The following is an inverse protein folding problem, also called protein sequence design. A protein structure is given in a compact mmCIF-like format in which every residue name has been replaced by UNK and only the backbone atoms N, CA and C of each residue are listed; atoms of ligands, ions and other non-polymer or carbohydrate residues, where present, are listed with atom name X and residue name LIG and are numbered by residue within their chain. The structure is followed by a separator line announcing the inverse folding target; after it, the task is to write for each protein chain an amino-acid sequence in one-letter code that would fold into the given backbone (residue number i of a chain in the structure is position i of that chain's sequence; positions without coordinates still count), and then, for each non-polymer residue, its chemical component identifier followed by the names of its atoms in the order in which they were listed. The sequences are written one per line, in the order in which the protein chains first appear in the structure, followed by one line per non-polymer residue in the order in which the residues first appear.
data_IF_279505745887
#
_entry.id   IF_279505745887
#
_cell.length_a   1.000
_cell.length_b   1.000
_cell.length_c   1.000
_cell.angle_alpha   90.00
_cell.angle_beta   90.00
_cell.angle_gamma   90.00
#
_symmetry.space_group_name_H-M   'P 1'
#
loop_
_entity.id
_entity.type
_entity.pdbx_description
1 polymer ?
#
# COMPACT_ATOMS: atom_id res chain seq x y z
N UNK A 1 -7.26 -8.01 -1.55
CA UNK A 1 -6.89 -7.10 -1.16
C UNK A 1 -8.47 -6.18 0.30
N UNK A 2 -7.69 -6.08 1.15
CA UNK A 2 -8.30 -5.80 2.22
C UNK A 2 -9.16 -4.33 2.10
N UNK A 3 -10.41 -5.02 1.58
CA UNK A 3 -11.23 -4.00 1.89
C UNK A 3 -12.52 -3.74 3.18
N UNK A 4 -12.56 -2.82 3.52
CA UNK A 4 -12.72 -2.41 4.80
C UNK A 4 -14.40 -1.31 4.44
N UNK A 5 -15.73 -2.27 4.88
CA UNK A 5 -16.71 -1.81 4.78
C UNK A 5 -16.74 -0.33 6.11
N UNK A 6 -17.16 0.85 5.33
CA UNK A 6 -17.36 1.99 6.37
C UNK A 6 -18.86 2.25 6.66
N UNK A 7 -19.77 1.42 5.85
CA UNK A 7 -21.56 1.75 6.18
C UNK A 7 -22.32 2.47 4.79
N UNK A 8 -23.20 2.81 4.92
CA UNK A 8 -23.48 3.41 3.56
C UNK A 8 -23.13 2.83 2.52
N UNK A 9 -22.81 1.75 1.53
CA UNK A 9 -21.98 1.07 0.84
C UNK A 9 -20.84 2.07 0.61
N UNK A 10 -20.18 2.76 1.35
CA UNK A 10 -19.26 3.52 1.18
C UNK A 10 -18.41 2.22 1.75
N UNK A 11 -17.02 1.73 0.73
CA UNK A 11 -15.68 1.11 1.02
C UNK A 11 -14.59 2.13 1.33
N UNK A 12 -13.54 1.48 2.04
CA UNK A 12 -12.31 1.89 1.76
C UNK A 12 -11.06 0.64 1.67
N UNK A 13 -10.26 1.07 0.70
CA UNK A 13 -9.43 -0.02 -0.15
C UNK A 13 -7.82 0.98 -0.09
N UNK A 14 -7.11 -0.51 -0.27
CA UNK A 14 -5.44 0.26 -0.40
C UNK A 14 -5.47 0.16 -2.14
N UNK A 15 -4.96 0.94 -2.76
CA UNK A 15 -4.55 0.84 -4.31
C UNK A 15 -3.26 1.14 -4.06
N UNK A 16 -2.72 0.26 -4.67
CA UNK A 16 -0.91 0.30 -5.31
C UNK A 16 -1.06 0.94 -7.04
N UNK A 17 -0.21 1.69 -6.89
CA UNK A 17 -0.18 2.19 -8.42
C UNK A 17 0.74 1.72 -9.21
N UNK A 18 0.47 0.70 -9.99
CA UNK A 18 1.69 0.42 -11.01
C UNK A 18 2.43 0.61 -11.76
N UNK A 19 3.61 0.54 -12.13
CA UNK A 19 4.63 0.88 -13.26
C UNK A 19 3.61 1.11 -14.42
N UNK A 20 3.96 2.29 -15.35
CA UNK A 20 3.24 2.28 -16.53
C UNK A 20 1.49 2.99 -16.20
N UNK A 21 1.14 3.30 -15.03
CA UNK A 21 -0.07 3.98 -14.62
C UNK A 21 -0.54 5.06 -15.30
N UNK A 22 -0.87 5.73 -15.88
CA UNK A 22 -1.27 7.45 -15.77
C UNK A 22 -0.89 8.68 -14.90
N UNK A 23 -0.85 7.73 -13.76
CA UNK A 23 -0.99 8.50 -12.21
C UNK A 23 0.62 8.81 -11.96
N UNK A 24 1.59 7.49 -12.39
CA UNK A 24 2.46 7.95 -12.25
C UNK A 24 3.36 9.55 -12.68
N UNK A 25 4.33 10.23 -12.28
CA UNK A 25 4.69 11.40 -12.51
C UNK A 25 3.99 12.25 -12.13
N UNK A 26 2.15 12.23 -11.34
CA UNK A 26 1.49 13.37 -11.51
C UNK A 26 1.30 13.74 -9.89
N UNK A 27 1.15 14.90 -9.47
CA UNK A 27 1.09 14.99 -7.99
C UNK A 27 -0.69 14.97 -7.47
N UNK A 28 -0.70 14.43 -6.21
CA UNK A 28 -2.29 14.17 -5.72
C UNK A 28 -3.43 14.75 -6.41
N UNK A 29 -2.81 16.35 -5.99
CA UNK A 29 -3.53 17.30 -6.54
C UNK A 29 -4.21 17.37 -8.28
N UNK A 30 -3.53 16.72 -8.86
CA UNK A 30 -3.37 17.03 -10.64
C UNK A 30 -4.02 15.53 -10.91
N UNK A 31 -4.02 14.96 -10.17
CA UNK A 31 -4.57 13.12 -10.85
C UNK A 31 -6.00 13.10 -10.86
N UNK A 32 -6.67 14.34 -10.22
CA UNK A 32 -8.08 13.60 -11.03
C UNK A 32 -9.05 12.87 -10.65
N UNK A 33 -8.69 11.67 -9.74
CA UNK A 33 -9.13 11.08 -9.17
C UNK A 33 -10.60 11.03 -9.09
N UNK A 34 -10.99 11.84 -7.77
CA UNK A 34 -12.08 11.94 -7.75
C UNK A 34 -13.20 12.55 -8.70
N UNK A 35 -12.98 13.44 -9.48
CA UNK A 35 -13.73 14.11 -11.08
C UNK A 35 -13.76 12.81 -11.94
N UNK A 36 -13.06 11.96 -11.73
CA UNK A 36 -13.08 10.53 -12.88
C UNK A 36 -13.38 9.20 -12.39
N UNK A 37 -13.43 8.97 -11.13
CA UNK A 37 -13.37 8.05 -10.40
C UNK A 37 -14.85 8.35 -9.64
N UNK A 38 -15.02 9.22 -8.56
CA UNK A 38 -15.82 9.54 -7.80
C UNK A 38 -15.39 9.04 -6.48
N UNK A 39 -13.96 8.55 -6.33
CA UNK A 39 -13.18 8.11 -5.20
C UNK A 39 -12.45 8.79 -4.19
N UNK A 40 -12.10 9.28 -3.25
CA UNK A 40 -11.51 10.18 -2.67
C UNK A 40 -10.48 9.63 -2.12
N UNK A 41 -9.37 9.70 -1.84
CA UNK A 41 -7.78 9.92 -1.26
C UNK A 41 -7.91 10.42 -0.06
N UNK A 42 -7.91 9.45 0.43
CA UNK A 42 -7.61 9.45 2.19
C UNK A 42 -6.37 9.93 2.80
N UNK A 43 -5.28 8.81 1.84
CA UNK A 43 -4.21 8.84 2.99
C UNK A 43 -3.48 7.91 1.44
N UNK A 44 -2.11 8.21 1.76
CA UNK A 44 -1.21 7.80 0.93
C UNK A 44 0.36 7.14 1.56
N UNK A 45 0.46 5.70 0.85
CA UNK A 45 1.91 5.85 1.43
C UNK A 45 2.82 5.69 0.24
N UNK A 46 3.48 6.74 0.59
CA UNK A 46 4.59 7.06 -0.30
C UNK A 46 5.99 7.38 0.34
N UNK A 47 6.76 6.90 -0.40
CA UNK A 47 8.52 6.07 -0.45
C UNK A 47 7.90 5.27 1.25
N UNK A 48 7.59 4.36 1.18
CA UNK A 48 7.07 3.27 2.37
C UNK A 48 6.55 4.18 3.81
N UNK A 49 6.14 5.55 3.41
CA UNK A 49 5.99 6.44 4.47
C UNK A 49 4.52 6.30 4.40
N UNK A 50 3.31 6.56 5.66
CA UNK A 50 1.80 6.82 5.31
C UNK A 50 1.67 8.39 5.66
N UNK A 51 1.25 8.87 4.35
CA UNK A 51 0.90 10.44 5.22
C UNK A 51 -0.70 10.55 4.89
N UNK A 52 -1.35 10.99 6.06
CA UNK A 52 -3.03 10.75 6.34
C UNK A 52 -3.21 12.52 7.04
N UNK A 53 -3.57 13.09 6.29
CA UNK A 53 -3.97 13.53 4.95
C UNK A 53 -3.13 13.29 3.94
N UNK A 54 -2.75 13.21 2.44
CA UNK A 54 -1.98 12.84 1.79
C UNK A 54 -1.50 14.47 1.51
N UNK A 55 0.20 14.81 1.28
CA UNK A 55 0.32 15.50 0.70
C UNK A 55 -0.26 16.11 -0.75
N UNK A 56 -0.92 17.29 -0.99
CA UNK A 56 -1.74 17.46 -2.23
C UNK A 56 -0.49 17.52 -3.61
N UNK A 57 0.89 18.32 -3.18
CA UNK A 57 2.00 18.56 -4.12
C UNK A 57 2.78 17.11 -3.84
N UNK A 58 2.33 16.40 -2.89
CA UNK A 58 3.25 14.83 -3.27
C UNK A 58 3.08 13.92 -4.65
N UNK A 59 4.04 13.79 -4.90
CA UNK A 59 4.28 12.87 -6.51
C UNK A 59 3.75 11.46 -6.26
N UNK A 60 3.16 11.25 -7.32
CA UNK A 60 2.72 9.73 -7.26
C UNK A 60 3.67 8.94 -7.98
N UNK A 61 4.10 7.88 -7.31
CA UNK A 61 5.91 7.23 -8.09
C UNK A 61 4.76 5.63 -7.89
N UNK A 62 5.61 4.61 -9.03
CA UNK A 62 5.33 3.39 -8.86
C UNK A 62 5.18 2.85 -8.04
N UNK A 63 5.81 3.08 -6.53
CA UNK A 63 5.46 2.15 -5.51
C UNK A 63 4.40 2.99 -4.18
N UNK A 64 3.63 4.09 -4.81
CA UNK A 64 3.13 4.84 -4.14
C UNK A 64 1.48 3.90 -4.02
N UNK A 65 1.02 3.68 -2.56
CA UNK A 65 0.13 2.89 -2.50
C UNK A 65 -0.93 3.83 -1.97
N UNK A 66 -1.93 3.86 -2.76
CA UNK A 66 -3.39 5.09 -2.09
C UNK A 66 -4.40 4.56 -1.35
N UNK A 67 -4.66 4.91 -0.26
CA UNK A 67 -5.78 4.97 0.20
C UNK A 67 -7.08 5.78 0.30
N UNK A 68 -7.82 4.81 -0.47
CA UNK A 68 -9.15 5.67 -0.98
C UNK A 68 -10.24 4.82 -0.16
N UNK A 69 -11.52 6.11 -0.58
CA UNK A 69 -13.10 5.55 -0.06
C UNK A 69 -13.32 5.65 -1.25
N UNK A 70 -14.82 5.00 -1.29
CA UNK A 70 -15.86 5.47 -2.21
C UNK A 70 -16.69 4.42 -2.59
N UNK A 71 -17.74 4.07 -3.14
CA UNK A 71 -18.65 2.93 -3.49
C UNK A 71 -17.84 1.96 -4.18
N UNK A 72 -18.50 0.52 -4.27
CA UNK A 72 -18.12 -0.12 -5.26
C UNK A 72 -17.60 0.16 -6.62
N UNK A 73 -18.56 0.91 -7.00
CA UNK A 73 -18.50 1.25 -8.51
C UNK A 73 -17.32 2.50 -8.79
N UNK A 74 -16.69 2.94 -7.41
CA UNK A 74 -15.97 4.24 -7.36
C UNK A 74 -14.77 3.52 -8.18
N UNK A 75 -14.47 2.02 -7.08
CA UNK A 75 -13.63 1.79 -6.56
C UNK A 75 -12.85 0.47 -8.39
N UNK A 76 -14.28 0.30 -8.64
CA UNK A 76 -13.97 -0.42 -10.02
C UNK A 76 -13.14 0.44 -10.80
N UNK A 77 -14.04 1.58 -11.15
CA UNK A 77 -13.82 2.99 -12.43
C UNK A 77 -12.05 3.04 -11.59
N UNK A 78 -11.90 3.16 -9.90
CA UNK A 78 -10.32 3.63 -10.18
C UNK A 78 -9.54 2.76 -10.54
N UNK A 79 -9.62 1.19 -10.34
CA UNK A 79 -9.08 0.12 -10.39
C UNK A 79 -8.78 0.15 -12.23
N UNK A 80 -9.67 0.43 -13.10
CA UNK A 80 -9.31 0.64 -14.42
C UNK A 80 -8.68 1.67 -14.67
N UNK A 81 -8.97 2.78 -13.94
CA UNK A 81 -7.97 3.55 -14.18
C UNK A 81 -6.48 3.50 -13.99
N UNK A 82 -6.04 3.23 -12.91
CA UNK A 82 -5.03 2.70 -12.13
C UNK A 82 -4.40 1.89 -12.70
N UNK A 83 -4.82 0.71 -13.62
CA UNK A 83 -4.04 -0.15 -14.33
C UNK A 83 -3.13 0.37 -15.15
N UNK A 84 -2.15 -0.47 -15.49
CA UNK A 84 -1.23 0.13 -16.64
C UNK A 84 -1.43 -0.47 -18.21
N UNK A 85 -1.50 0.69 -18.92
CA UNK A 85 -1.51 0.95 -19.91
C UNK A 85 -1.54 -0.78 -20.77
N UNK A 86 -0.83 -1.27 -20.68
CA UNK A 86 -0.50 -2.83 -20.84
C UNK A 86 -1.41 -3.79 -19.89
N UNK A 87 -2.25 -4.36 -20.22
CA UNK A 87 -2.93 -5.83 -19.74
C UNK A 87 -1.43 -6.47 -20.07
N UNK A 88 -1.02 -7.68 -18.96
CA UNK A 88 -0.15 -8.74 -19.03
C UNK A 88 -0.61 -9.58 -20.11
N UNK A 89 0.70 -9.11 -20.77
CA UNK A 89 0.76 -10.29 -21.93
C UNK A 89 0.47 -11.57 -21.47
N UNK A 90 -0.19 -12.43 -22.16
CA UNK A 90 -0.35 -13.99 -22.13
C UNK A 90 0.81 -14.67 -22.35
N UNK A 91 1.64 -14.23 -21.99
CA UNK A 91 3.22 -15.10 -21.44
C UNK A 91 4.07 -14.47 -20.23
N UNK A 92 3.29 -14.19 -19.20
CA UNK A 92 3.95 -13.50 -18.04
C UNK A 92 5.50 -14.98 -17.12
N UNK A 93 6.46 -13.67 -17.36
CA UNK A 93 7.98 -14.58 -17.56
C UNK A 93 8.64 -13.98 -16.29
N UNK A 94 8.45 -14.50 -14.96
CA UNK A 94 8.97 -13.98 -14.22
C UNK A 94 10.46 -14.51 -13.65
N UNK A 95 11.48 -13.85 -13.67
CA UNK A 95 12.96 -14.23 -12.82
C UNK A 95 12.95 -14.36 -11.92
N UNK A 96 13.35 -15.43 -11.42
CA UNK A 96 13.92 -15.28 -9.52
C UNK A 96 15.30 -15.55 -9.43
N UNK A 97 15.61 -14.04 -9.16
CA UNK A 97 17.40 -14.06 -8.77
C UNK A 97 17.22 -14.33 -7.23
N UNK A 98 18.60 -15.35 -6.97
CA UNK A 98 18.53 -16.35 -5.49
C UNK A 98 17.79 -17.05 -5.44
N UNK A 99 17.78 -18.22 -5.15
CA UNK A 99 17.06 -19.40 -4.57
C UNK A 99 17.27 -19.60 -3.51
N UNK A 100 17.46 -19.09 -2.41
CA UNK A 100 17.29 -18.88 -1.10
C UNK A 100 15.74 -19.60 -0.35
N UNK A 101 15.88 -18.98 0.70
CA UNK A 101 14.50 -19.45 1.20
C UNK A 101 13.17 -18.01 0.66
N UNK A 102 13.35 -17.28 0.49
CA UNK A 102 12.63 -15.81 -0.29
C UNK A 102 12.46 -16.54 -1.95
N UNK A 103 13.10 -16.33 -2.20
CA UNK A 103 13.06 -17.02 -3.86
C UNK A 103 12.47 -18.18 -3.89
N UNK A 104 12.67 -19.32 -3.25
CA UNK A 104 11.58 -20.25 -3.34
C UNK A 104 10.43 -20.01 -3.03
N UNK A 105 10.01 -19.57 -2.14
CA UNK A 105 8.79 -19.15 -1.41
C UNK A 105 8.02 -18.74 -2.53
N UNK A 106 9.21 -17.19 -3.46
CA UNK A 106 8.30 -16.82 -4.55
C UNK A 106 8.11 -17.54 -5.50
N UNK A 107 9.16 -18.31 -6.09
CA UNK A 107 8.48 -19.79 -7.33
C UNK A 107 7.59 -20.05 -6.59
N UNK A 108 7.63 -20.67 -5.99
CA UNK A 108 6.08 -21.53 -5.26
C UNK A 108 4.51 -21.18 -5.56
N UNK A 109 4.80 -20.00 -5.49
CA UNK A 109 3.23 -19.05 -5.29
C UNK A 109 3.07 -18.54 -6.85
N UNK A 110 4.39 -18.27 -7.63
CA UNK A 110 4.15 -17.62 -9.23
C UNK A 110 4.03 -18.79 -9.64
N UNK A 111 4.52 -20.09 -9.61
CA UNK A 111 4.56 -21.48 -10.65
C UNK A 111 2.77 -21.99 -10.00
N UNK A 112 2.47 -21.83 -8.97
CA UNK A 112 1.23 -22.09 -8.39
C UNK A 112 -0.21 -20.93 -9.32
N UNK A 113 0.61 -19.72 -9.82
CA UNK A 113 -0.29 -19.28 -10.67
C UNK A 113 -0.60 -19.26 -12.10
N UNK A 114 0.01 -19.91 -12.28
CA UNK A 114 0.66 -20.51 -13.85
C UNK A 114 1.55 -19.65 -14.37
N UNK A 115 2.54 -19.22 -14.02
CA UNK A 115 3.10 -18.16 -14.63
C UNK A 115 4.53 -18.63 -14.49
N UNK A 116 5.37 -18.54 -16.01
CA UNK A 116 6.68 -19.39 -16.20
C UNK A 116 7.71 -18.39 -15.14
N UNK A 117 8.71 -19.61 -14.61
CA UNK A 117 10.02 -18.98 -13.76
C UNK A 117 10.93 -19.17 -14.35
N UNK A 118 12.13 -18.17 -14.50
CA UNK A 118 13.38 -18.52 -15.25
C UNK A 118 14.18 -18.37 -13.44
N UNK A 119 15.02 -18.78 -13.60
CA UNK A 119 16.05 -18.96 -11.88
C UNK A 119 17.23 -18.54 -12.27
N UNK A 120 17.67 -18.26 -11.71
CA UNK A 120 19.36 -17.34 -11.29
C UNK A 120 19.73 -17.63 -9.57
N UNK A 121 21.08 -18.52 -9.94
CA UNK A 121 21.37 -18.43 -8.52
C UNK A 121 23.18 -19.17 -8.80
N UNK A 122 24.25 -18.86 -7.81
CA UNK A 122 25.17 -18.91 -8.03
C UNK A 122 25.42 -20.48 -7.68
N UNK A 123 24.70 -21.23 -7.15
CA UNK A 123 24.78 -22.77 -6.48
C UNK A 123 24.56 -23.58 -7.73
N UNK A 124 25.13 -24.16 -7.99
CA UNK A 124 24.18 -25.20 -9.37
C UNK A 124 23.54 -26.38 -8.62
N UNK A 125 22.30 -26.36 -8.85
CA UNK A 125 21.24 -27.25 -8.20
C UNK A 125 20.08 -27.73 -9.56
N UNK A 126 19.73 -28.99 -9.68
CA UNK A 126 19.00 -29.22 -10.69
C UNK A 126 17.43 -27.90 -10.96
N UNK A 127 17.29 -27.04 -9.65
CA UNK A 127 16.13 -26.06 -10.24
C UNK A 127 16.75 -24.83 -10.46
N UNK A 128 17.83 -24.70 -10.63
CA UNK A 128 18.80 -23.60 -11.19
C UNK A 128 18.65 -23.56 -12.76
N UNK A 129 17.89 -22.77 -13.42
CA UNK A 129 18.45 -22.36 -14.89
C UNK A 129 19.47 -21.55 -15.48
N UNK A 130 19.46 -20.56 -14.76
CA UNK A 130 20.97 -19.86 -15.24
C UNK A 130 21.87 -20.54 -13.77
N UNK A 131 23.12 -20.84 -14.21
CA UNK A 131 24.01 -21.19 -13.20
C UNK A 131 25.17 -19.75 -12.87
N UNK A 132 24.58 -18.61 -12.03
CA UNK A 132 25.81 -17.38 -12.03
C UNK A 132 24.96 -16.49 -11.30
N UNK A 133 26.05 -15.31 -11.11
CA UNK A 133 25.87 -14.13 -10.46
C UNK A 133 24.88 -12.90 -10.59
N UNK A 134 23.87 -13.64 -10.14
CA UNK A 134 22.14 -12.68 -10.72
C UNK A 134 22.98 -10.64 -10.67
N UNK A 135 23.75 -10.56 -9.73
CA UNK A 135 24.67 -9.12 -10.03
C UNK A 135 25.36 -8.43 -11.39
N UNK A 136 25.38 -9.48 -12.36
CA UNK A 136 25.91 -9.22 -13.43
C UNK A 136 25.15 -9.34 -14.72
N UNK A 137 25.37 -8.60 -15.53
CA UNK A 137 24.86 -8.05 -17.20
C UNK A 137 24.40 -9.35 -17.77
N UNK A 138 25.73 -10.08 -18.14
CA UNK A 138 25.39 -11.12 -18.28
C UNK A 138 24.56 -11.87 -17.91
N UNK A 139 24.31 -12.36 -16.67
CA UNK A 139 23.48 -13.32 -15.78
C UNK A 139 21.84 -13.12 -16.03
N UNK A 140 21.60 -11.56 -16.72
CA UNK A 140 20.23 -10.96 -16.78
C UNK A 140 19.66 -11.34 -18.23
N UNK A 141 20.77 -10.97 -19.21
CA UNK A 141 20.41 -11.45 -20.24
C UNK A 141 20.50 -13.07 -20.69
N UNK A 142 21.18 -13.96 -19.93
CA UNK A 142 21.08 -15.16 -19.82
C UNK A 142 19.73 -15.73 -19.88
N UNK A 143 19.00 -15.02 -18.86
CA UNK A 143 17.74 -15.39 -17.91
C UNK A 143 17.02 -14.32 -19.04
N UNK A 144 16.86 -13.66 -19.67
CA UNK A 144 15.70 -13.28 -20.39
C UNK A 144 15.20 -11.77 -20.00
N UNK A 145 16.07 -10.82 -19.49
CA UNK A 145 15.58 -9.71 -18.67
C UNK A 145 14.75 -8.84 -19.41
N UNK A 146 15.25 -8.79 -20.62
CA UNK A 146 14.45 -7.67 -21.72
C UNK A 146 13.31 -8.21 -22.29
N UNK A 147 12.78 -9.58 -22.20
CA UNK A 147 11.53 -10.04 -22.36
C UNK A 147 10.76 -10.44 -21.34
N UNK A 148 11.21 -10.62 -20.14
CA UNK A 148 10.46 -10.53 -18.58
C UNK A 148 9.79 -9.45 -18.39
N UNK A 149 8.34 -10.22 -17.72
CA UNK A 149 7.68 -8.72 -17.13
C UNK A 149 7.94 -8.44 -15.63
N UNK A 150 8.54 -9.57 -15.15
CA UNK A 150 8.84 -9.16 -13.55
C UNK A 150 10.05 -9.99 -13.12
N UNK A 151 10.71 -9.54 -12.10
CA UNK A 151 12.17 -10.18 -11.41
C UNK A 151 12.22 -10.13 -10.29
N UNK A 152 11.80 -11.06 -9.06
CA UNK A 152 12.27 -11.07 -7.84
C UNK A 152 13.31 -11.29 -7.31
N UNK A 153 14.05 -9.99 -7.04
CA UNK A 153 15.48 -10.12 -5.95
C UNK A 153 15.42 -10.73 -4.39
N UNK A 154 15.66 -11.89 -4.62
CA UNK A 154 15.90 -12.54 -3.20
C UNK A 154 17.37 -12.78 -2.54
N UNK A 155 18.24 -12.13 -3.24
CA UNK A 155 19.77 -12.28 -2.89
C UNK A 155 19.69 -11.77 -1.11
N UNK A 156 20.83 -12.67 -0.67
CA UNK A 156 21.56 -12.53 0.89
C UNK A 156 22.09 -11.01 1.54
N UNK A 157 22.73 -10.93 0.39
CA UNK A 157 23.52 -9.39 0.01
C UNK A 157 22.66 -7.87 -0.51
N UNK A 158 22.47 -7.02 0.50
CA UNK A 158 21.81 -5.73 0.25
C UNK A 158 22.66 -5.06 -1.03
N UNK A 159 24.02 -5.29 -1.04
CA UNK A 159 24.32 -4.26 -2.21
C UNK A 159 24.18 -4.80 -3.28
N UNK A 160 24.39 -6.51 -3.83
CA UNK A 160 23.97 -7.02 -4.73
C UNK A 160 22.59 -7.18 -5.47
N UNK A 161 21.67 -7.32 -4.04
CA UNK A 161 20.35 -6.67 -4.61
C UNK A 161 19.75 -5.38 -5.20
N UNK A 162 20.57 -4.31 -4.61
CA UNK A 162 20.56 -3.24 -5.16
C UNK A 162 21.63 -2.89 -6.32
N UNK A 163 22.72 -3.64 -6.64
CA UNK A 163 22.83 -3.75 -7.67
C UNK A 163 22.22 -4.55 -9.12
N UNK A 164 21.59 -5.57 -8.84
CA UNK A 164 20.80 -6.29 -9.63
C UNK A 164 19.32 -5.43 -10.21
N UNK A 165 19.09 -4.21 -9.00
CA UNK A 165 17.76 -3.81 -9.31
C UNK A 165 18.38 -2.82 -10.50
N UNK A 166 19.32 -2.17 -10.32
CA UNK A 166 19.70 -1.00 -11.12
C UNK A 166 19.80 -1.20 -12.48
N UNK A 167 20.26 -2.58 -12.33
CA UNK A 167 21.09 -3.54 -13.65
C UNK A 167 19.39 -3.77 -14.07
N UNK A 168 18.66 -4.60 -14.18
CA UNK A 168 17.21 -4.68 -14.16
C UNK A 168 16.80 -3.73 -14.75
N UNK A 169 16.22 -2.54 -14.18
CA UNK A 169 15.48 -1.18 -14.63
C UNK A 169 16.32 -0.80 -15.77
N UNK A 170 17.79 -1.06 -15.92
CA UNK A 170 18.35 -0.07 -16.89
C UNK A 170 18.46 -1.25 -18.18
N UNK A 171 18.03 -2.35 -18.17
CA UNK A 171 18.02 -3.50 -18.97
C UNK A 171 16.70 -3.52 -19.65
N UNK A 172 15.94 -3.53 -18.79
CA UNK A 172 14.00 -3.84 -18.87
C UNK A 172 13.49 -2.49 -18.00
N UNK A 173 13.09 -1.43 -18.70
CA UNK A 173 12.37 -0.30 -18.09
C UNK A 173 11.51 -0.41 -18.15
N UNK A 174 10.64 -1.53 -17.67
CA UNK A 174 9.31 -1.57 -18.11
C UNK A 174 9.00 -3.49 -17.20
N UNK A 175 10.24 -3.74 -16.72
CA UNK A 175 9.66 -4.93 -15.85
C UNK A 175 9.63 -4.41 -14.56
N UNK A 176 8.60 -5.06 -14.02
CA UNK A 176 8.43 -5.13 -12.64
C UNK A 176 9.21 -5.49 -11.22
N UNK A 177 9.95 -4.90 -10.62
CA UNK A 177 10.95 -5.42 -9.72
C UNK A 177 10.46 -5.45 -8.01
N UNK A 178 10.60 -6.18 -7.87
CA UNK A 178 10.48 -6.93 -6.10
C UNK A 178 11.72 -7.16 -5.31
N UNK A 179 12.61 -6.83 -4.69
CA UNK A 179 13.92 -6.88 -4.30
C UNK A 179 13.76 -7.27 -2.71
N UNK A 180 14.37 -8.03 -1.97
CA UNK A 180 14.54 -7.99 -0.53
C UNK A 180 15.23 -7.27 -0.24
N UNK A 181 15.32 -6.52 0.78
CA UNK A 181 16.31 -5.63 1.53
C UNK A 181 16.87 -6.36 2.99
N UNK A 182 17.29 -6.33 4.05
CA UNK A 182 17.48 -6.90 5.03
C UNK A 182 17.87 -6.04 6.11
N UNK A 183 18.35 -4.44 4.97
CA UNK A 183 18.59 -3.57 6.16
C UNK A 183 17.44 -2.12 5.72
N UNK A 184 17.08 -2.00 6.65
CA UNK A 184 15.69 -1.32 7.26
C UNK A 184 16.01 0.25 6.29
N UNK A 185 17.26 0.83 6.66
CA UNK A 185 17.35 2.15 6.08
C UNK A 185 18.14 2.33 4.20
N UNK A 186 18.45 0.39 3.97
CA UNK A 186 18.60 0.42 2.23
C UNK A 186 17.47 0.93 1.58
N UNK A 187 16.07 0.04 2.20
CA UNK A 187 14.87 0.30 1.68
C UNK A 187 14.49 1.71 0.54
N UNK A 188 14.99 2.84 1.46
CA UNK A 188 14.73 4.10 -0.06
C UNK A 188 15.90 4.05 -0.98
N UNK A 189 17.23 3.10 -0.89
CA UNK A 189 18.00 3.02 -1.66
C UNK A 189 17.35 2.20 -2.80
N UNK A 190 17.16 1.12 -2.45
CA UNK A 190 16.45 0.16 -2.88
C UNK A 190 14.95 0.50 -4.15
N UNK A 191 14.23 1.67 -3.57
CA UNK A 191 13.22 2.23 -4.25
C UNK A 191 13.75 3.20 -5.41
N UNK A 192 15.11 4.05 -5.22
CA UNK A 192 15.42 5.16 -5.74
C UNK A 192 16.37 4.20 -6.64
N UNK A 193 16.44 3.07 -6.49
CA UNK A 193 17.60 2.45 -7.56
C UNK A 193 16.44 1.44 -8.37
N UNK A 194 15.16 1.89 -8.60
CA UNK A 194 14.15 1.35 -9.28
C UNK A 194 13.32 0.27 -9.43
N UNK A 195 13.15 -0.20 -7.86
CA UNK A 195 12.44 -1.49 -7.49
C UNK A 195 11.35 -0.50 -7.13
N UNK A 196 10.03 -1.32 -7.24
CA UNK A 196 8.52 -1.21 -7.12
C UNK A 196 8.56 -1.76 -6.22
N UNK A 197 8.55 -2.38 -5.44
CA UNK A 197 8.51 -3.29 -4.69
C UNK A 197 9.70 -3.81 -3.55
N UNK A 198 9.80 -3.35 -2.18
CA UNK A 198 10.66 -3.80 -1.08
C UNK A 198 10.27 -4.49 -0.41
N UNK A 199 10.44 -5.65 0.03
CA UNK A 199 10.37 -6.49 1.01
C UNK A 199 11.67 -6.22 1.95
N UNK A 200 11.14 -5.80 3.08
CA UNK A 200 12.11 -5.71 4.68
C UNK A 200 11.68 -6.73 5.31
N UNK A 201 12.25 -7.88 5.31
CA UNK A 201 12.29 -9.23 6.19
C UNK A 201 12.21 -8.66 7.94
N UNK A 202 12.70 -7.96 8.10
CA UNK A 202 13.51 -7.16 9.66
C UNK A 202 11.79 -6.86 10.01
N UNK A 203 11.78 -5.66 9.26
CA UNK A 203 10.05 -4.60 10.05
C UNK A 203 8.78 -5.56 9.69
N UNK A 204 8.87 -6.32 8.70
CA UNK A 204 7.84 -7.66 8.43
C UNK A 204 7.74 -8.30 10.20
N UNK A 205 9.19 -9.13 10.16
CA UNK A 205 9.21 -9.61 11.30
C UNK A 205 8.76 -8.65 13.05
N UNK A 206 9.65 -7.50 13.03
CA UNK A 206 9.43 -6.77 14.09
C UNK A 206 7.87 -6.46 14.62
N UNK A 207 7.33 -5.97 13.41
CA UNK A 207 5.73 -5.67 13.34
C UNK A 207 5.04 -6.85 13.79
N UNK A 208 5.05 -8.00 13.38
CA UNK A 208 4.67 -9.76 13.83
C UNK A 208 4.89 -9.69 15.05
N UNK A 209 5.89 -9.57 15.69
CA UNK A 209 5.70 -9.40 17.41
C UNK A 209 5.71 -8.93 18.11
N UNK A 210 5.24 -7.66 17.43
CA UNK A 210 5.18 -6.38 18.20
C UNK A 210 3.17 -6.37 18.47
N UNK A 211 2.37 -6.85 17.07
CA UNK A 211 1.41 -7.48 17.64
C UNK A 211 1.21 -8.83 18.32
N UNK A 212 1.84 -9.86 18.42
CA UNK A 212 1.39 -10.99 19.23
C UNK A 212 2.08 -10.58 20.78
N UNK A 213 2.97 -9.29 20.78
CA UNK A 213 2.75 -9.23 22.13
C UNK A 213 1.97 -8.47 22.74
N UNK A 214 1.08 -7.94 22.00
CA UNK A 214 -0.15 -7.27 22.51
C UNK A 214 -1.49 -7.92 22.73
N UNK A 215 -1.21 -8.78 22.39
CA UNK A 215 -2.32 -9.97 21.90
C UNK A 215 -3.23 -9.93 20.97
N UNK A 216 -3.11 -9.20 20.27
CA UNK A 216 -3.40 -8.41 18.37
C UNK A 216 -3.52 -9.66 17.98
N UNK A 217 -4.98 -10.09 17.12
CA UNK A 217 -4.90 -11.33 16.29
C UNK A 217 -3.81 -10.63 15.07
N UNK A 218 -2.47 -11.34 14.44
CA UNK A 218 -1.88 -11.23 13.15
C UNK A 218 -2.32 -10.98 12.52
N UNK A 219 -3.52 -10.34 11.94
CA UNK A 219 -4.53 -9.89 10.19
C UNK A 219 -2.93 -9.79 10.11
N UNK A 220 -3.34 -9.86 8.60
CA UNK A 220 -1.71 -9.50 7.86
C UNK A 220 -0.86 -8.29 7.50
N UNK A 221 0.32 -8.31 6.77
CA UNK A 221 0.95 -6.51 7.68
C UNK A 221 1.00 -5.76 6.30
N UNK A 222 -0.27 -5.21 6.76
CA UNK A 222 -0.83 -4.09 6.04
C UNK A 222 -1.29 -2.39 6.17
N UNK A 223 -1.94 -2.89 7.55
CA UNK A 223 -2.68 -1.56 7.94
C UNK A 223 -2.32 -0.75 9.03
N UNK A 224 -0.83 0.05 8.98
CA UNK A 224 -1.16 0.99 9.93
C UNK A 224 -2.47 2.11 10.54
N UNK A 225 -3.13 1.67 9.98
CA UNK A 225 -4.85 2.20 9.45
C UNK A 225 -5.66 1.83 10.53
N UNK A 226 -6.17 2.26 11.56
CA UNK A 226 -7.19 2.14 12.07
C UNK A 226 -8.50 3.16 12.41
N UNK A 227 -9.79 2.62 12.08
CA UNK A 227 -11.01 3.62 11.73
C UNK A 227 -11.47 2.95 13.30
N UNK A 228 -12.12 4.16 13.81
CA UNK A 228 -13.13 4.14 14.89
C UNK A 228 -14.50 4.63 14.45
N UNK A 229 -15.71 4.57 15.48
CA UNK A 229 -16.97 5.30 14.91
C UNK A 229 -16.70 6.01 16.44
N UNK A 230 -17.03 7.40 16.80
CA UNK A 230 -17.53 7.77 17.81
C UNK A 230 -18.01 8.90 17.75
N UNK A 231 -19.11 8.95 18.66
CA UNK A 231 -20.17 10.07 19.19
C UNK A 231 -19.58 11.58 18.70
N UNK A 232 -20.22 12.57 18.25
CA UNK A 232 -19.69 13.77 17.53
C UNK A 232 -20.23 14.28 19.12
N UNK A 233 -20.65 13.91 20.13
CA UNK A 233 -21.24 14.77 21.26
C UNK A 233 -20.31 15.74 21.62
N UNK A 234 -18.66 15.52 21.78
CA UNK A 234 -17.96 16.49 22.34
C UNK A 234 -17.64 17.49 21.22
N UNK A 235 -18.13 17.28 20.24
CA UNK A 235 -18.28 18.19 18.88
C UNK A 235 -19.23 19.09 18.35
N UNK A 236 -20.42 19.26 19.20
CA UNK A 236 -21.96 20.00 18.97
C UNK A 236 -21.70 20.83 19.03
N UNK A 237 -22.15 21.50 17.55
CA UNK A 237 -22.46 23.35 17.81
C UNK A 237 -20.74 23.71 17.04
N UNK A 238 -19.93 22.78 16.55
CA UNK A 238 -18.66 23.37 15.91
C UNK A 238 -18.47 22.47 14.49
N UNK A 239 -17.97 23.55 13.40
CA UNK A 239 -17.57 22.81 12.11
C UNK A 239 -16.67 21.53 12.29
N UNK A 240 -16.25 20.91 11.54
CA UNK A 240 -15.45 19.60 11.64
C UNK A 240 -14.27 20.33 11.49
N UNK A 241 -13.88 21.61 10.67
CA UNK A 241 -12.96 22.02 10.27
C UNK A 241 -12.42 22.95 11.46
N UNK A 242 -13.47 23.35 12.43
CA UNK A 242 -13.47 23.70 13.87
C UNK A 242 -13.22 22.95 15.03
N UNK A 243 -13.22 21.63 14.77
CA UNK A 243 -12.97 20.83 15.82
C UNK A 243 -11.72 20.19 16.35
N UNK A 244 -10.90 20.50 15.36
CA UNK A 244 -9.70 20.58 15.83
C UNK A 244 -9.07 18.87 15.86
N UNK A 245 -9.73 17.92 14.82
CA UNK A 245 -9.77 16.69 15.70
C UNK A 245 -8.25 16.49 14.79
N UNK A 246 -8.08 16.49 13.29
CA UNK A 246 -7.40 16.46 12.69
C UNK A 246 -5.83 17.09 13.09
N UNK A 247 -5.68 18.20 13.03
CA UNK A 247 -4.81 19.15 14.01
C UNK A 247 -4.34 18.62 15.21
N UNK A 248 -4.98 18.29 16.10
CA UNK A 248 -5.05 17.91 17.98
C UNK A 248 -4.40 16.19 17.59
N UNK A 249 -4.73 15.42 16.91
CA UNK A 249 -4.53 13.81 16.97
C UNK A 249 -3.81 13.23 15.68
N UNK A 250 -4.18 13.90 14.34
CA UNK A 250 -3.41 13.19 13.14
C UNK A 250 -4.78 12.63 12.71
N UNK A 251 -5.90 12.27 13.26
CA UNK A 251 -7.37 11.52 12.81
C UNK A 251 -7.90 12.49 11.95
N UNK A 252 -8.88 11.86 11.03
CA UNK A 252 -9.59 12.41 10.25
C UNK A 252 -10.52 11.98 10.33
N UNK A 253 -11.39 12.69 9.95
CA UNK A 253 -13.28 12.35 9.85
C UNK A 253 -13.25 12.12 8.08
N UNK A 254 -13.76 10.65 7.95
CA UNK A 254 -13.87 9.96 6.67
C UNK A 254 -15.36 9.80 6.26
N UNK A 255 -16.38 10.02 7.77
CA UNK A 255 -17.78 9.85 7.58
C UNK A 255 -18.82 10.54 8.63
N UNK A 256 -19.78 10.92 8.17
CA UNK A 256 -20.31 11.41 9.31
C UNK A 256 -22.09 10.35 8.67
N UNK A 257 -22.49 9.57 10.73
CA UNK A 257 -23.60 9.52 10.09
C UNK A 257 -24.63 9.60 11.49
N UNK A 258 -25.86 9.69 10.89
CA UNK A 258 -26.99 10.21 11.72
C UNK A 258 -28.45 9.73 10.80
N UNK A 259 -29.68 10.29 11.86
CA UNK A 259 -31.15 10.01 11.65
C UNK A 259 -31.17 9.83 9.98
N UNK A 260 -30.69 11.16 9.12
CA UNK A 260 -30.59 11.18 7.97
C UNK A 260 -29.99 10.74 6.65
N UNK A 261 -29.14 9.55 7.08
CA UNK A 261 -28.18 8.40 6.59
C UNK A 261 -26.97 8.86 7.07
N UNK A 262 -26.05 7.86 5.90
CA UNK A 262 -24.64 7.81 6.08
C UNK A 262 -24.25 8.98 4.91
N UNK A 263 -23.15 9.60 4.98
CA UNK A 263 -21.44 10.44 4.35
C UNK A 263 -20.82 10.49 4.67
N UNK A 264 -19.74 10.00 3.48
CA UNK A 264 -18.60 10.06 3.36
C UNK A 264 -18.27 11.26 2.68
N UNK A 265 -19.00 12.23 2.12
CA UNK A 265 -19.04 13.16 1.53
C UNK A 265 -18.89 14.40 2.31
N UNK A 266 -17.63 14.66 3.32
CA UNK A 266 -17.17 15.54 3.90
C UNK A 266 -16.92 16.75 3.98
N UNK A 267 -17.76 17.98 4.17
CA UNK A 267 -18.25 19.58 4.19
C UNK A 267 -16.84 19.63 4.92
N UNK A 268 -16.40 20.40 5.29
CA UNK A 268 -15.49 20.65 6.11
C UNK A 268 -15.98 22.34 7.11
N UNK A 269 -16.82 22.72 6.52
CA UNK A 269 -17.95 23.72 7.32
C UNK A 269 -19.20 23.30 7.62
N UNK A 270 -19.51 21.71 7.05
CA UNK A 270 -20.43 21.13 8.10
C UNK A 270 -20.29 21.55 9.80
N UNK A 271 -21.38 21.86 10.42
CA UNK A 271 -21.73 21.96 11.75
C UNK A 271 -22.20 20.69 12.17
N UNK A 272 -21.62 19.84 13.20
CA UNK A 272 -21.54 18.37 13.92
C UNK A 272 -22.72 18.69 15.09
N UNK A 273 -23.71 17.90 14.66
CA UNK A 273 -24.84 17.58 16.33
C UNK A 273 -24.51 16.56 16.99
N UNK A 274 -24.88 16.49 18.37
CA UNK A 274 -24.55 15.27 19.15
C UNK A 274 -24.74 14.21 18.75
N UNK A 275 -26.13 14.51 17.87
CA UNK A 275 -26.60 13.33 16.99
C UNK A 275 -25.62 12.35 16.20
N UNK A 276 -25.06 13.11 15.64
CA UNK A 276 -23.44 12.20 14.80
C UNK A 276 -22.71 11.70 15.30
N UNK A 277 -22.42 10.44 14.63
CA UNK A 277 -21.67 9.19 14.68
C UNK A 277 -20.58 9.70 13.61
N UNK A 278 -19.07 9.76 14.11
CA UNK A 278 -18.02 10.39 13.55
C UNK A 278 -17.35 8.89 12.75
N UNK A 279 -16.92 8.65 11.43
CA UNK A 279 -15.84 7.82 11.67
C UNK A 279 -14.59 8.40 10.91
N UNK A 280 -13.60 7.86 12.02
CA UNK A 280 -12.38 8.36 12.27
C UNK A 280 -11.35 7.25 11.52
N UNK A 281 -10.39 7.65 10.83
CA UNK A 281 -9.12 7.27 10.19
C UNK A 281 -8.18 7.73 10.91
N UNK A 282 -6.97 7.02 11.14
CA UNK A 282 -5.73 7.39 11.60
C UNK A 282 -4.53 6.12 12.04
N UNK A 283 -3.40 6.29 12.19
CA UNK A 283 -2.72 5.69 12.85
C UNK A 283 -3.18 5.29 13.97
N UNK A 284 -2.37 3.45 14.56
CA UNK A 284 -2.59 3.05 16.25
C UNK A 284 -2.60 4.46 16.96
N UNK A 285 -1.63 5.46 16.59
CA UNK A 285 -1.08 6.33 17.94
C UNK A 285 -2.30 7.75 17.62
N UNK A 286 -2.54 7.98 16.56
CA UNK A 286 -3.41 8.73 16.11
C UNK A 286 -4.22 8.60 17.03
N UNK A 287 -5.48 7.42 16.76
CA UNK A 287 -6.13 6.85 17.50
C UNK A 287 -5.88 7.18 19.10
N UNK A 288 -5.18 6.16 19.64
CA UNK A 288 -5.06 6.57 20.99
C UNK A 288 -4.67 8.09 21.61
N UNK A 289 -4.13 9.24 20.65
CA UNK A 289 -4.00 10.85 21.15
C UNK A 289 -5.76 10.52 20.97
N UNK A 290 -6.23 10.81 20.12
CA UNK A 290 -7.59 11.20 20.27
C UNK A 290 -8.63 10.29 20.95
N UNK A 291 -8.44 9.43 21.74
CA UNK A 291 -9.38 8.72 22.57
C UNK A 291 -8.67 9.12 23.68
N UNK A 292 -7.77 9.74 24.16
CA UNK A 292 -7.26 10.53 25.26
C UNK A 292 -7.76 12.00 25.06
N UNK A 293 -7.58 12.96 24.07
CA UNK A 293 -7.49 14.13 23.89
C UNK A 293 -8.80 14.45 23.99
N UNK A 294 -9.76 13.87 24.12
CA UNK A 294 -11.08 14.11 23.99
C UNK A 294 -12.31 13.15 24.83
N UNK A 295 -11.78 12.51 25.80
CA UNK A 295 -11.91 11.16 26.44
C UNK A 295 -13.37 10.75 26.13
N UNK A 296 -12.97 10.52 24.50
CA UNK A 296 -14.64 9.31 24.10
C UNK A 296 -13.83 7.84 23.73
N UNK A 297 -14.93 6.74 24.46
CA UNK A 297 -14.97 5.82 23.90
C UNK A 297 -15.25 5.29 22.55
N UNK A 298 -14.77 4.34 21.96
CA UNK A 298 -14.89 4.14 20.55
C UNK A 298 -16.78 3.08 20.43
N UNK A 299 -17.17 3.54 19.48
CA UNK A 299 -18.42 2.43 19.94
C UNK A 299 -18.33 1.25 19.71
N UNK A 300 -18.55 0.42 20.30
CA UNK A 300 -18.69 -1.36 19.93
C UNK A 300 -18.74 -1.34 17.95
N UNK A 301 -17.93 -2.42 17.85
CA UNK A 301 -17.77 -3.04 16.62
C UNK A 301 -19.30 -4.09 16.47
N UNK A 302 -19.61 -4.16 17.51
CA UNK A 302 -21.15 -4.57 17.58
C UNK A 302 -22.30 -3.49 18.13
N UNK A 303 -22.99 -3.34 16.95
CA UNK A 303 -24.51 -2.46 17.59
C UNK A 303 -25.18 -3.51 18.01
N UNK A 304 -25.32 -3.85 19.29
CA UNK A 304 -26.25 -3.90 20.59
C UNK A 304 -25.94 -2.71 21.91
N UNK A 305 -26.84 -2.14 21.68
CA UNK A 305 -27.14 -1.02 23.10
C UNK A 305 -27.76 -1.96 24.28
#
# INVERSE_FOLDING_TARGET
RDTVELGGDIQMTEIPVPHGSELVGTRIRDSHIRERTGANIIGAWIDGELQLPPDPDAMIRNNTVLLVSGRPENMEKLNEFTQPRRAFRNHDRIIIAGLGEVGKAAREVVEKAGIDTVTIDVIDRDDVDVISDASTRESLEDAGIEDADGIVIGLPDDSKSLLTTVLARSMNPEIEILTRISDTDATRKALNAGADYVLSVPRVSARMIAKALRGEEVLEPGSQIRLIRVPATPFAGVTIAQSGISENTGCRVIAVENEQGFTSRIDPTRELSAEDELTLVGTDENVQRFLKTYDVAPADENGEA
#
